data_IF_526559914291
#
_entry.id   IF_526559914291
#
_cell.length_a   1.000
_cell.length_b   1.000
_cell.length_c   1.000
_cell.angle_alpha   90.00
_cell.angle_beta   90.00
_cell.angle_gamma   90.00
#
_symmetry.space_group_name_H-M   'P 1'
#
loop_
_entity.id
_entity.type
_entity.pdbx_description
1 polymer ?
#
# COMPACT_ATOMS: atom_id res chain seq x y z
N UNK A 1 -23.86 -20.28 1.03
CA UNK A 1 -25.14 -21.08 1.63
C UNK A 1 -24.87 -22.76 1.87
N UNK A 2 -24.91 -23.43 2.63
CA UNK A 2 -24.72 -24.59 2.73
C UNK A 2 -25.85 -26.15 2.04
N UNK A 3 -25.35 -26.62 1.61
CA UNK A 3 -26.50 -27.54 0.88
C UNK A 3 -25.93 -28.46 1.14
N UNK A 4 -26.95 -29.62 2.00
CA UNK A 4 -26.22 -31.23 2.61
C UNK A 4 -27.47 -32.23 0.92
N UNK A 5 -26.00 -32.56 0.61
CA UNK A 5 -26.08 -34.42 0.08
C UNK A 5 -26.25 -35.30 0.81
N UNK A 6 -27.42 -36.23 0.09
CA UNK A 6 -27.71 -37.44 0.60
C UNK A 6 -26.17 -38.46 0.30
N UNK A 7 -26.15 -39.43 1.16
CA UNK A 7 -25.52 -40.48 1.32
C UNK A 7 -25.77 -40.89 -0.07
N UNK A 8 -24.62 -41.53 -0.48
CA UNK A 8 -23.99 -42.13 -1.82
C UNK A 8 -23.86 -43.79 -1.70
N UNK A 9 -24.74 -44.19 -0.73
CA UNK A 9 -24.83 -45.56 -0.47
C UNK A 9 -23.50 -46.05 0.25
N UNK A 10 -22.12 -44.93 0.35
CA UNK A 10 -21.16 -45.94 1.52
C UNK A 10 -20.98 -45.08 2.71
N UNK A 11 -22.13 -44.95 3.32
CA UNK A 11 -21.75 -44.88 4.92
C UNK A 11 -21.28 -42.93 4.80
N UNK A 12 -21.17 -41.95 3.45
CA UNK A 12 -19.74 -41.19 3.68
C UNK A 12 -21.50 -39.91 3.61
N UNK A 13 -20.70 -38.54 4.47
CA UNK A 13 -21.88 -37.47 4.20
C UNK A 13 -20.62 -36.57 3.28
N UNK A 14 -21.62 -35.62 2.31
CA UNK A 14 -20.95 -34.73 1.55
C UNK A 14 -21.73 -33.30 1.88
N UNK A 15 -20.99 -32.39 1.98
CA UNK A 15 -21.57 -30.72 2.49
C UNK A 15 -21.00 -30.20 1.37
N UNK A 16 -21.79 -29.46 0.66
CA UNK A 16 -21.70 -28.77 -1.19
C UNK A 16 -21.56 -27.11 -0.41
N UNK A 17 -20.36 -26.51 -0.18
CA UNK A 17 -20.27 -25.01 0.23
C UNK A 17 -20.62 -24.13 -1.01
N UNK A 18 -21.42 -23.00 -1.66
CA UNK A 18 -21.94 -22.35 -2.15
C UNK A 18 -21.65 -20.76 -2.60
N UNK A 19 -21.11 -20.28 -3.05
CA UNK A 19 -21.11 -18.45 -2.31
C UNK A 19 -21.33 -18.11 -3.32
N UNK A 20 -21.83 -16.91 -2.26
CA UNK A 20 -22.86 -16.06 -3.13
C UNK A 20 -22.61 -15.08 -4.42
N UNK A 21 -23.27 -14.48 -5.34
CA UNK A 21 -22.93 -14.21 -6.42
C UNK A 21 -24.31 -12.40 -6.46
N UNK A 22 -23.22 -11.20 -6.93
CA UNK A 22 -24.44 -10.46 -7.20
C UNK A 22 -24.73 -10.36 -8.84
N UNK A 23 -25.74 -10.94 -9.10
CA UNK A 23 -26.13 -10.89 -10.35
C UNK A 23 -26.57 -12.47 -11.17
N UNK A 24 -26.73 -13.40 -10.45
CA UNK A 24 -27.36 -14.58 -10.94
C UNK A 24 -28.75 -14.41 -11.22
N UNK A 25 -29.10 -14.73 -12.10
CA UNK A 25 -30.94 -15.13 -12.93
C UNK A 25 -31.05 -16.47 -12.71
N UNK A 26 -30.23 -17.44 -12.39
CA UNK A 26 -30.69 -18.43 -12.24
C UNK A 26 -31.24 -19.01 -10.63
N UNK A 27 -32.50 -19.77 -10.89
CA UNK A 27 -33.14 -20.30 -9.31
C UNK A 27 -32.78 -21.40 -8.85
N UNK A 28 -31.85 -22.53 -9.62
CA UNK A 28 -31.64 -23.67 -9.35
C UNK A 28 -29.78 -23.52 -9.29
N UNK A 29 -28.96 -24.14 -8.41
CA UNK A 29 -27.73 -24.93 -8.61
C UNK A 29 -27.57 -26.22 -8.35
N UNK A 30 -26.73 -26.43 -9.35
CA UNK A 30 -26.03 -27.74 -9.83
C UNK A 30 -25.02 -28.48 -8.60
N UNK A 31 -25.10 -29.24 -7.58
CA UNK A 31 -24.21 -29.21 -6.59
C UNK A 31 -23.14 -30.03 -6.85
N UNK A 32 -23.11 -31.07 -7.92
CA UNK A 32 -21.70 -31.78 -8.40
C UNK A 32 -20.94 -31.61 -9.15
N UNK A 33 -20.84 -30.06 -9.71
CA UNK A 33 -20.44 -29.89 -10.50
C UNK A 33 -19.38 -28.26 -9.58
N UNK A 34 -19.07 -28.26 -8.82
CA UNK A 34 -18.76 -27.07 -7.47
C UNK A 34 -17.01 -27.97 -7.83
N UNK A 35 -16.08 -26.94 -8.64
CA UNK A 35 -14.49 -27.02 -8.90
C UNK A 35 -14.09 -26.28 -8.36
N UNK A 36 -14.57 -25.38 -7.51
CA UNK A 36 -13.62 -24.04 -6.26
C UNK A 36 -12.91 -23.25 -6.72
N UNK A 37 -13.31 -22.88 -8.47
CA UNK A 37 -12.70 -21.66 -8.60
C UNK A 37 -13.47 -20.38 -8.70
N UNK A 38 -15.22 -20.74 -8.69
CA UNK A 38 -15.75 -19.20 -8.91
C UNK A 38 -17.62 -19.80 -8.24
N UNK A 39 -17.77 -20.75 -8.23
CA UNK A 39 -19.34 -21.02 -7.63
C UNK A 39 -19.31 -21.81 -6.35
N UNK A 40 -18.08 -22.39 -5.49
CA UNK A 40 -17.97 -23.17 -4.34
C UNK A 40 -17.16 -24.07 -4.45
N UNK A 41 -17.44 -25.11 -3.60
CA UNK A 41 -16.73 -26.38 -3.13
C UNK A 41 -17.27 -27.48 -2.39
N UNK A 42 -16.97 -28.60 -2.59
CA UNK A 42 -17.54 -30.28 -2.07
C UNK A 42 -16.33 -30.10 -1.20
N UNK A 43 -16.89 -30.84 0.04
CA UNK A 43 -16.49 -31.07 1.06
C UNK A 43 -17.24 -32.83 1.59
N UNK A 44 -16.15 -33.63 1.02
CA UNK A 44 -16.38 -35.21 1.16
C UNK A 44 -15.92 -35.52 2.41
N UNK A 45 -16.71 -36.45 3.37
CA UNK A 45 -16.03 -36.82 4.81
C UNK A 45 -15.37 -38.16 4.32
N UNK A 46 -15.13 -39.14 5.45
CA UNK A 46 -14.59 -40.33 5.33
C UNK A 46 -15.78 -41.16 5.48
N UNK A 47 -15.23 -42.32 5.42
CA UNK A 47 -16.29 -43.80 5.65
C UNK A 47 -16.56 -43.83 7.15
N UNK A 48 -17.81 -43.87 7.35
CA UNK A 48 -18.37 -43.86 8.81
C UNK A 48 -18.91 -42.89 8.75
N UNK A 49 -18.43 -41.38 8.43
CA UNK A 49 -19.16 -39.98 9.08
C UNK A 49 -20.61 -39.95 8.72
N UNK A 50 -21.54 -40.00 9.85
CA UNK A 50 -22.69 -39.01 9.45
C UNK A 50 -23.27 -37.78 8.78
N UNK A 51 -24.17 -37.55 8.29
CA UNK A 51 -24.60 -36.06 8.07
C UNK A 51 -23.63 -35.11 8.78
N UNK A 52 -23.42 -33.81 7.72
CA UNK A 52 -22.70 -32.76 8.30
C UNK A 52 -24.08 -31.83 9.07
N UNK A 53 -23.95 -31.09 10.10
CA UNK A 53 -24.65 -30.27 10.57
C UNK A 53 -23.91 -28.69 10.34
N UNK A 54 -24.27 -27.99 9.52
CA UNK A 54 -23.50 -26.29 9.22
C UNK A 54 -24.17 -25.35 10.21
N UNK A 55 -23.29 -24.47 10.81
CA UNK A 55 -23.98 -23.51 11.47
C UNK A 55 -23.60 -22.09 10.72
N UNK A 56 -24.12 -21.78 10.10
CA UNK A 56 -24.03 -20.37 8.79
C UNK A 56 -23.75 -19.10 9.29
N UNK A 57 -23.24 -19.27 10.65
CA UNK A 57 -23.18 -17.94 11.21
C UNK A 57 -21.79 -18.00 12.51
N UNK A 58 -20.57 -17.92 11.51
CA UNK A 58 -19.68 -17.83 12.16
C UNK A 58 -19.29 -16.54 11.86
N UNK A 59 -18.97 -15.26 12.69
CA UNK A 59 -18.20 -14.13 12.75
C UNK A 59 -16.81 -14.66 12.19
N UNK A 60 -15.59 -13.84 11.70
CA UNK A 60 -14.51 -13.90 11.35
C UNK A 60 -13.78 -14.32 12.78
N UNK A 61 -13.05 -15.65 12.41
CA UNK A 61 -12.92 -16.49 13.99
C UNK A 61 -11.36 -16.00 14.25
N UNK A 62 -10.95 -15.87 13.40
CA UNK A 62 -9.04 -15.93 13.07
C UNK A 62 -8.98 -14.49 12.62
N UNK A 63 -10.13 -13.35 12.59
CA UNK A 63 -9.75 -12.12 12.82
C UNK A 63 -9.21 -11.32 11.56
N UNK A 64 -9.72 -11.67 10.33
CA UNK A 64 -9.27 -11.62 9.26
C UNK A 64 -10.32 -10.90 8.47
N UNK A 65 -11.37 -10.60 9.22
CA UNK A 65 -12.81 -9.65 9.06
C UNK A 65 -13.34 -10.39 7.38
N UNK A 66 -13.18 -11.89 7.25
CA UNK A 66 -14.03 -12.40 6.53
C UNK A 66 -14.87 -13.56 7.38
N UNK A 67 -16.24 -13.63 7.01
CA UNK A 67 -16.83 -14.86 7.42
C UNK A 67 -16.46 -15.98 7.42
N UNK A 68 -15.93 -16.44 8.46
CA UNK A 68 -15.76 -18.03 8.63
C UNK A 68 -17.19 -19.39 8.58
N UNK A 69 -16.32 -20.30 8.25
CA UNK A 69 -17.69 -21.24 8.18
C UNK A 69 -17.28 -22.84 9.05
N UNK A 70 -17.79 -22.57 10.14
CA UNK A 70 -18.14 -23.95 11.04
C UNK A 70 -18.76 -24.81 10.68
N UNK A 71 -18.56 -26.05 10.42
CA UNK A 71 -18.94 -27.37 9.96
C UNK A 71 -19.05 -28.86 11.14
N UNK A 72 -19.87 -28.83 11.57
CA UNK A 72 -20.04 -30.12 12.67
C UNK A 72 -20.12 -31.14 11.92
N UNK A 73 -19.59 -32.11 12.72
CA UNK A 73 -19.76 -33.42 12.04
C UNK A 73 -20.03 -34.37 13.09
N UNK A 74 -21.28 -34.61 14.05
CA UNK A 74 -21.88 -35.76 14.75
C UNK A 74 -21.57 -36.82 14.46
N UNK A 75 -21.16 -37.78 15.58
CA UNK A 75 -20.55 -38.54 15.06
C UNK A 75 -19.40 -39.44 14.78
N UNK A 76 -18.48 -38.42 14.44
CA UNK A 76 -16.96 -38.24 14.18
C UNK A 76 -16.54 -39.80 15.72
N UNK A 77 -15.73 -40.72 15.05
CA UNK A 77 -15.09 -42.00 15.79
C UNK A 77 -15.81 -42.04 16.56
N UNK A 78 -15.97 -43.42 16.99
CA UNK A 78 -16.56 -43.87 18.09
C UNK A 78 -17.42 -42.76 19.14
N UNK A 79 -18.62 -42.33 18.46
CA UNK A 79 -19.76 -41.26 19.31
C UNK A 79 -19.16 -40.33 19.47
N UNK A 80 -18.06 -39.42 19.10
CA UNK A 80 -17.75 -38.07 20.04
C UNK A 80 -17.38 -37.53 18.48
N UNK A 81 -18.32 -35.72 18.53
CA UNK A 81 -18.24 -35.06 17.11
C UNK A 81 -17.06 -34.28 16.93
N UNK A 82 -17.08 -34.03 16.08
CA UNK A 82 -15.70 -33.30 15.39
C UNK A 82 -16.56 -31.92 14.82
N UNK A 83 -15.64 -30.90 15.15
CA UNK A 83 -15.79 -29.59 14.42
C UNK A 83 -14.45 -29.00 13.22
N UNK A 84 -14.91 -28.76 12.20
CA UNK A 84 -13.91 -28.05 11.38
C UNK A 84 -14.02 -26.68 11.18
N UNK A 85 -13.07 -25.79 10.92
CA UNK A 85 -13.40 -24.30 10.80
C UNK A 85 -12.75 -24.41 9.51
N UNK A 86 -13.52 -23.50 8.67
CA UNK A 86 -13.07 -22.84 7.29
C UNK A 86 -12.63 -21.08 7.23
N UNK A 87 -11.46 -21.20 7.29
CA UNK A 87 -11.33 -19.98 7.20
C UNK A 87 -11.56 -19.19 5.42
N UNK A 88 -12.06 -18.00 5.87
CA UNK A 88 -12.48 -17.25 4.53
C UNK A 88 -10.46 -16.54 4.24
N UNK A 89 -10.50 -16.28 2.95
CA UNK A 89 -9.03 -15.86 2.36
C UNK A 89 -8.92 -15.24 1.05
N UNK A 90 -8.48 -14.38 0.71
CA UNK A 90 -7.67 -14.15 -0.61
C UNK A 90 -6.13 -14.94 -0.04
N UNK A 91 -5.17 -14.96 -0.62
CA UNK A 91 -3.76 -15.11 -0.69
C UNK A 91 -3.37 -13.85 -0.31
N UNK A 92 -3.22 -12.84 0.25
CA UNK A 92 -2.96 -11.96 1.38
C UNK A 92 -1.78 -12.53 2.54
N UNK A 93 -0.55 -12.42 2.40
CA UNK A 93 -0.15 -12.91 3.63
C UNK A 93 -0.55 -12.11 5.12
N UNK A 94 -0.69 -12.46 5.66
CA UNK A 94 -1.25 -12.05 7.11
C UNK A 94 0.03 -10.40 7.50
N UNK A 95 -0.40 -9.28 7.36
CA UNK A 95 0.13 -8.26 7.48
C UNK A 95 0.54 -7.92 9.14
N UNK A 96 1.53 -8.18 9.44
CA UNK A 96 2.21 -7.41 10.93
C UNK A 96 1.75 -5.76 10.76
N UNK A 97 1.98 -5.52 12.00
CA UNK A 97 1.53 -3.99 11.89
C UNK A 97 2.41 -3.27 10.87
N UNK A 98 1.96 -2.28 10.20
CA UNK A 98 2.47 -1.63 8.87
C UNK A 98 2.72 -0.54 9.45
N UNK A 99 4.27 -0.33 8.92
CA UNK A 99 4.98 0.75 9.22
C UNK A 99 5.02 1.80 8.42
N UNK A 100 4.59 3.13 8.07
CA UNK A 100 4.96 4.70 7.81
C UNK A 100 5.60 5.13 8.13
N UNK A 101 6.56 5.58 7.52
CA UNK A 101 7.75 6.49 8.19
C UNK A 101 7.58 7.51 7.15
N UNK A 102 7.66 8.60 7.81
CA UNK A 102 7.19 10.13 6.86
C UNK A 102 8.85 11.10 7.09
N UNK A 103 9.02 11.89 6.83
CA UNK A 103 10.62 12.56 7.50
C UNK A 103 10.22 13.12 8.50
N UNK A 104 9.45 13.55 9.38
CA UNK A 104 9.54 13.65 10.95
C UNK A 104 8.43 13.21 11.35
N UNK A 105 7.88 12.57 11.29
CA UNK A 105 7.07 11.67 12.02
C UNK A 105 6.99 10.29 11.09
N UNK A 106 5.94 9.24 12.51
CA UNK A 106 6.21 8.15 11.98
C UNK A 106 4.59 7.75 12.42
N UNK A 107 3.84 6.45 11.26
CA UNK A 107 2.60 5.92 11.77
C UNK A 107 2.68 4.31 11.70
N UNK A 108 2.05 3.79 12.44
CA UNK A 108 1.75 2.31 12.63
C UNK A 108 0.47 2.24 12.55
N UNK A 109 -0.23 1.07 12.03
CA UNK A 109 -1.18 0.55 12.04
C UNK A 109 -1.02 -0.84 12.53
N UNK A 110 -1.61 -1.24 13.82
CA UNK A 110 -1.37 -1.95 14.35
C UNK A 110 -2.51 -3.59 14.43
N UNK A 111 -1.80 -4.40 13.94
CA UNK A 111 -2.78 -5.42 13.32
C UNK A 111 -3.24 -6.04 14.40
N UNK A 112 -3.55 -5.71 15.70
CA UNK A 112 -4.44 -6.51 16.49
C UNK A 112 -5.56 -5.32 16.98
N UNK A 113 -5.81 -4.32 16.40
CA UNK A 113 -6.93 -3.33 16.73
C UNK A 113 -7.26 -2.46 15.35
N UNK A 114 -6.71 -2.45 14.54
CA UNK A 114 -6.24 -1.74 13.35
C UNK A 114 -6.39 -0.38 13.61
N UNK A 115 -5.54 -0.01 14.49
CA UNK A 115 -5.36 1.30 15.44
C UNK A 115 -4.49 1.90 14.78
N UNK A 116 -4.73 3.22 14.27
CA UNK A 116 -3.63 4.17 13.67
C UNK A 116 -2.92 4.57 14.92
N UNK A 117 -1.56 4.67 14.81
CA UNK A 117 -0.75 5.74 16.02
C UNK A 117 0.35 6.13 15.31
N UNK A 118 0.63 7.71 16.01
CA UNK A 118 1.71 8.46 15.24
C UNK A 118 2.41 8.87 16.07
N UNK A 119 3.52 8.99 15.66
CA UNK A 119 4.31 10.01 16.83
C UNK A 119 5.17 10.74 16.01
N UNK A 120 6.48 11.63 16.61
CA UNK A 120 7.22 12.53 16.05
C UNK A 120 6.93 14.10 15.77
N UNK A 121 7.16 14.81 14.86
CA UNK A 121 6.86 16.13 15.04
C UNK A 121 5.51 16.40 14.79
N UNK A 122 4.90 17.27 15.38
CA UNK A 122 3.01 17.61 14.76
C UNK A 122 2.57 18.80 14.80
N UNK A 123 3.28 19.83 14.54
CA UNK A 123 3.33 21.46 13.96
C UNK A 123 2.91 22.08 13.59
N UNK A 124 2.10 20.86 12.47
CA UNK A 124 1.25 20.98 11.41
C UNK A 124 -0.10 20.07 11.68
N UNK A 125 0.38 19.36 12.64
CA UNK A 125 -1.35 18.17 12.84
C UNK A 125 -1.12 16.98 12.40
N UNK A 126 0.02 16.73 12.11
CA UNK A 126 0.40 15.47 10.77
C UNK A 126 0.53 14.63 11.72
N UNK A 127 0.27 14.25 13.34
CA UNK A 127 -0.03 13.16 13.99
C UNK A 127 -1.24 12.64 14.27
N UNK A 128 -2.52 13.78 13.69
CA UNK A 128 -4.15 14.00 13.87
C UNK A 128 -4.54 13.44 14.82
N UNK A 129 -3.76 14.09 15.86
CA UNK A 129 -4.28 14.22 17.63
C UNK A 129 -5.33 15.41 17.89
N UNK A 130 -5.30 16.38 17.14
CA UNK A 130 -6.07 17.84 17.56
C UNK A 130 -5.26 18.60 18.49
N UNK A 131 -4.04 18.89 18.28
CA UNK A 131 -3.27 19.62 19.07
C UNK A 131 -2.15 19.51 18.07
N UNK A 132 -0.65 20.68 18.19
CA UNK A 132 0.74 20.63 18.09
C UNK A 132 1.83 20.08 18.75
N UNK A 133 1.93 19.48 19.67
CA UNK A 133 2.21 18.71 20.53
C UNK A 133 3.08 17.65 19.85
N UNK A 134 4.82 17.58 20.07
CA UNK A 134 5.58 16.02 19.40
C UNK A 134 4.92 14.99 20.20
N UNK A 135 5.02 13.36 20.26
CA UNK A 135 4.81 12.27 20.63
C UNK A 135 6.30 11.57 20.10
N UNK A 136 6.66 11.49 21.39
CA UNK A 136 8.12 10.43 21.73
C UNK A 136 9.72 11.63 22.32
N UNK A 137 9.23 12.31 22.38
CA UNK A 137 10.15 13.39 23.03
C UNK A 137 10.15 13.43 24.10
N UNK A 138 9.21 13.14 25.13
CA UNK A 138 9.23 13.18 26.43
C UNK A 138 8.71 11.57 27.29
N UNK A 139 9.15 12.12 28.48
CA UNK A 139 8.20 10.48 29.12
C UNK A 139 7.35 10.13 28.98
N UNK A 140 7.10 9.06 29.15
CA UNK A 140 5.22 8.76 29.04
C UNK A 140 4.62 9.06 28.23
N UNK A 141 4.73 9.01 26.63
CA UNK A 141 4.02 9.36 25.46
C UNK A 141 4.26 8.21 24.99
N UNK A 142 4.84 7.23 24.85
CA UNK A 142 4.92 5.81 24.32
C UNK A 142 4.31 4.84 24.92
N UNK A 143 4.02 3.91 23.89
CA UNK A 143 3.41 2.38 24.67
C UNK A 143 2.02 2.53 24.79
N UNK A 144 1.40 2.28 25.52
CA UNK A 144 -0.10 2.74 26.34
C UNK A 144 -0.43 4.17 26.29
N UNK A 145 0.19 5.19 26.34
CA UNK A 145 -0.25 6.50 26.51
C UNK A 145 -0.17 6.87 25.38
N UNK A 146 0.48 6.17 23.84
CA UNK A 146 0.19 6.56 22.87
C UNK A 146 -0.96 6.66 22.09
N UNK A 147 -1.56 8.12 22.01
CA UNK A 147 -3.11 8.07 21.97
C UNK A 147 -3.64 7.12 20.38
N UNK A 148 -4.58 6.82 20.19
CA UNK A 148 -4.96 6.23 18.70
C UNK A 148 -5.28 7.61 17.87
N UNK A 149 -5.11 7.53 16.39
CA UNK A 149 -5.95 8.56 15.68
C UNK A 149 -7.03 7.95 15.38
N UNK A 150 -7.92 9.08 15.55
CA UNK A 150 -9.27 9.16 14.85
C UNK A 150 -9.75 9.46 13.80
N UNK A 151 -9.60 7.91 12.94
CA UNK A 151 -10.43 8.40 11.82
C UNK A 151 -11.75 7.93 11.17
N UNK A 152 -12.44 7.89 12.18
CA UNK A 152 -14.22 7.86 11.99
C UNK A 152 -14.88 6.77 13.13
N UNK A 153 -16.21 7.38 13.72
CA UNK A 153 -16.85 6.09 13.93
C UNK A 153 -17.34 4.58 13.02
N UNK A 154 -16.78 3.31 13.74
CA UNK A 154 -17.14 2.51 13.33
C UNK A 154 -16.28 2.29 11.44
N UNK A 155 -14.60 3.03 11.63
CA UNK A 155 -13.62 3.21 10.89
C UNK A 155 -12.86 2.37 11.19
N UNK A 156 -11.95 1.81 10.00
CA UNK A 156 -10.37 1.09 10.47
C UNK A 156 -9.84 1.18 9.37
N UNK A 157 -8.48 1.49 9.60
CA UNK A 157 -7.69 1.82 8.07
C UNK A 157 -6.53 0.74 8.27
N UNK A 158 -7.01 0.32 6.51
CA UNK A 158 -5.95 -0.75 6.43
C UNK A 158 -4.90 -0.38 5.76
N UNK A 159 -4.03 0.90 5.57
CA UNK A 159 -3.06 1.46 5.59
C UNK A 159 -3.03 2.85 6.01
N UNK A 160 -1.50 3.36 6.14
CA UNK A 160 -1.25 4.67 6.50
C UNK A 160 0.09 4.81 5.08
N UNK A 161 0.08 6.15 4.86
CA UNK A 161 1.21 6.58 4.43
C UNK A 161 1.36 8.15 4.68
N UNK A 162 2.53 8.40 5.21
CA UNK A 162 3.24 9.44 6.13
C UNK A 162 3.97 10.19 4.88
N UNK A 163 3.92 11.74 4.74
CA UNK A 163 4.66 12.31 4.22
C UNK A 163 5.42 13.76 4.26
N UNK A 164 5.94 14.62 4.29
CA UNK A 164 6.86 15.35 5.10
C UNK A 164 6.11 15.75 6.60
N UNK A 165 4.84 16.43 5.86
CA UNK A 165 4.15 17.42 7.46
C UNK A 165 2.84 16.95 7.37
N UNK A 166 2.47 15.96 6.78
CA UNK A 166 0.78 15.53 6.45
C UNK A 166 0.99 13.90 6.38
N UNK A 167 -0.06 13.54 6.70
CA UNK A 167 -0.76 11.49 6.92
C UNK A 167 -1.75 11.48 6.07
N UNK A 168 -1.75 10.38 5.63
CA UNK A 168 -3.11 9.63 4.59
C UNK A 168 -3.11 8.43 5.44
N UNK A 169 -5.03 7.86 5.43
CA UNK A 169 -4.91 6.58 5.64
C UNK A 169 -6.02 6.28 4.26
N UNK A 170 -6.08 5.07 4.26
CA UNK A 170 -6.88 4.03 3.35
C UNK A 170 -7.44 3.28 4.07
N UNK A 171 -9.13 3.70 4.11
CA UNK A 171 -10.00 2.84 5.20
C UNK A 171 -10.69 1.95 4.66
N UNK A 172 -11.33 0.81 5.57
CA UNK A 172 -11.98 -0.31 5.44
C UNK A 172 -13.05 -0.42 4.22
N UNK A 173 -13.73 0.76 4.20
CA UNK A 173 -14.47 1.33 3.18
C UNK A 173 -14.44 1.67 1.64
N UNK A 174 -12.75 1.59 1.31
CA UNK A 174 -11.85 2.08 0.38
C UNK A 174 -11.84 3.43 0.38
N UNK A 175 -12.23 4.48 1.36
CA UNK A 175 -12.20 5.77 1.17
C UNK A 175 -10.76 6.23 2.30
N UNK A 176 -10.49 7.41 1.38
CA UNK A 176 -9.12 7.88 2.36
C UNK A 176 -9.33 9.40 2.45
N UNK A 177 -8.85 9.41 3.76
CA UNK A 177 -8.71 10.60 5.10
C UNK A 177 -7.33 10.97 5.04
N UNK A 178 -7.06 12.17 4.87
CA UNK A 178 -5.58 12.60 5.14
C UNK A 178 -5.36 14.03 5.83
N UNK A 179 -4.93 13.79 6.48
CA UNK A 179 -4.18 15.53 8.22
C UNK A 179 -3.11 15.69 8.29
N UNK A 180 -2.80 16.96 8.80
CA UNK A 180 -1.36 17.70 8.57
C UNK A 180 -1.51 18.75 7.36
N UNK A 181 -0.44 19.15 7.29
CA UNK A 181 -0.13 20.48 6.31
C UNK A 181 -0.93 20.48 5.04
N UNK A 182 -1.50 21.63 4.78
CA UNK A 182 -2.35 21.70 3.51
C UNK A 182 -2.28 23.10 2.76
N UNK A 183 -1.36 23.43 2.88
CA UNK A 183 -1.29 24.84 1.93
C UNK A 183 -1.08 24.42 0.78
N UNK A 184 -0.95 23.36 -0.05
CA UNK A 184 -0.76 22.90 -0.99
C UNK A 184 -1.57 22.05 -2.04
N UNK A 185 -2.37 21.78 -1.29
CA UNK A 185 -4.14 20.96 -1.26
C UNK A 185 -3.57 19.98 -0.81
N UNK A 186 -2.56 19.10 -0.58
CA UNK A 186 -2.08 17.64 -0.04
C UNK A 186 -3.15 16.97 0.50
N UNK A 187 -3.78 17.10 1.44
CA UNK A 187 -5.14 16.52 2.28
C UNK A 187 -5.99 16.51 1.07
N UNK A 188 -6.29 17.05 -0.30
CA UNK A 188 -6.92 17.00 -1.36
C UNK A 188 -8.52 17.34 -0.83
N UNK A 189 -9.11 17.71 -0.30
CA UNK A 189 -10.34 18.26 0.50
C UNK A 189 -10.90 19.48 -0.24
N UNK A 190 -10.49 20.01 -0.87
CA UNK A 190 -10.69 21.38 -1.65
C UNK A 190 -10.24 22.52 -0.79
N UNK A 191 -9.92 22.83 -0.20
CA UNK A 191 -9.13 23.70 0.57
C UNK A 191 -7.98 23.82 0.90
N UNK A 192 -6.98 24.93 1.68
CA UNK A 192 -5.90 24.94 2.13
C UNK A 192 -5.66 24.91 3.26
N UNK A 193 -6.75 24.42 4.57
CA UNK A 193 -6.83 24.51 5.90
C UNK A 193 -5.86 23.13 6.28
N UNK A 194 -5.38 23.33 7.13
CA UNK A 194 -4.36 22.32 7.79
C UNK A 194 -5.66 21.13 8.56
N UNK A 195 -5.34 20.13 9.10
CA UNK A 195 -6.05 19.23 9.95
C UNK A 195 -5.41 18.34 10.86
N UNK A 196 -5.97 18.19 11.71
CA UNK A 196 -5.56 17.42 13.13
C UNK A 196 -4.59 17.85 14.47
N UNK A 197 -4.66 19.61 13.67
CA UNK A 197 -3.70 20.07 14.69
C UNK A 197 -4.17 21.11 15.90
N UNK A 198 -5.80 20.94 15.16
CA UNK A 198 -7.24 22.10 16.86
C UNK A 198 -7.93 20.39 16.72
N UNK A 199 -8.36 21.23 18.10
CA UNK A 199 -9.36 20.06 18.39
C UNK A 199 -10.78 19.84 17.68
N UNK A 200 -11.33 18.84 17.39
CA UNK A 200 -12.79 18.58 16.95
C UNK A 200 -12.36 18.80 15.23
N UNK A 201 -10.80 18.55 14.58
CA UNK A 201 -10.79 18.49 13.38
C UNK A 201 -10.66 16.91 12.57
N UNK A 202 -10.41 15.91 13.97
CA UNK A 202 -10.00 14.66 13.44
C UNK A 202 -11.70 13.87 13.36
N UNK A 203 -11.49 12.58 13.45
CA UNK A 203 -12.81 11.35 13.46
C UNK A 203 -13.44 11.76 12.30
N UNK A 204 -14.72 11.89 12.68
CA UNK A 204 -16.26 11.96 11.68
C UNK A 204 -15.74 13.63 10.92
N UNK A 205 -15.35 14.64 11.32
CA UNK A 205 -14.97 15.79 11.06
C UNK A 205 -13.69 16.03 9.93
N UNK A 206 -13.11 15.03 9.95
CA UNK A 206 -11.89 14.79 9.31
C UNK A 206 -12.90 14.98 7.49
N UNK A 207 -12.86 15.50 6.76
CA UNK A 207 -13.13 15.65 5.29
C UNK A 207 -12.77 13.90 4.55
N UNK A 208 -13.39 13.12 4.02
CA UNK A 208 -12.91 12.20 2.99
C UNK A 208 -12.06 13.38 1.76
N UNK A 209 -11.06 12.28 1.37
CA UNK A 209 -10.93 13.03 -0.16
C UNK A 209 -11.54 12.27 -1.14
N UNK A 210 -12.18 12.97 -2.24
CA UNK A 210 -13.51 12.33 -3.29
C UNK A 210 -12.21 12.23 -4.40
N UNK A 211 -12.22 10.97 -4.99
CA UNK A 211 -11.33 10.31 -5.99
C UNK A 211 -12.48 10.14 -7.47
N UNK A 212 -13.37 10.69 -7.06
CA UNK A 212 -14.38 10.57 -8.68
C UNK A 212 -15.63 10.02 -8.17
N UNK A 213 -16.36 9.76 -9.43
CA UNK A 213 -18.03 9.15 -8.71
C UNK A 213 -17.80 7.21 -8.74
N UNK A 214 -18.21 6.78 -7.93
CA UNK A 214 -18.04 5.09 -7.85
C UNK A 214 -16.63 4.38 -8.17
N UNK A 215 -15.24 5.36 -7.26
CA UNK A 215 -14.39 5.18 -7.43
C UNK A 215 -13.49 4.73 -6.28
N UNK A 216 -13.23 3.46 -5.81
CA UNK A 216 -12.58 3.16 -4.34
C UNK A 216 -11.15 3.20 -4.07
N UNK A 217 -10.27 3.91 -3.33
CA UNK A 217 -9.23 3.35 -3.37
C UNK A 217 -8.14 2.07 -2.93
N UNK A 218 -7.61 1.68 -3.56
CA UNK A 218 -7.16 0.13 -2.91
C UNK A 218 -5.51 0.32 -2.72
N UNK A 219 -4.73 1.25 -3.03
CA UNK A 219 -3.40 1.84 -2.08
C UNK A 219 -3.21 3.13 -2.41
N UNK A 220 -2.68 3.44 -1.47
CA UNK A 220 -2.36 5.16 -1.14
C UNK A 220 -0.65 5.13 -1.00
N UNK A 221 0.12 6.20 -1.52
CA UNK A 221 0.81 6.51 -1.16
C UNK A 221 1.85 8.84 -1.28
N UNK A 222 2.07 8.53 -0.04
CA UNK A 222 2.53 9.74 -0.39
C UNK A 222 4.25 10.38 -0.42
N UNK A 223 4.28 11.64 -1.70
CA UNK A 223 5.81 12.05 -1.53
C UNK A 223 5.69 13.21 -0.63
N UNK A 224 6.67 14.05 -0.07
CA UNK A 224 6.83 14.84 0.95
C UNK A 224 5.58 15.84 1.08
N UNK A 225 4.99 16.39 -0.25
CA UNK A 225 4.06 17.38 -0.25
C UNK A 225 3.05 17.02 -1.24
N UNK A 226 2.66 16.02 -1.44
CA UNK A 226 2.03 15.38 -2.72
C UNK A 226 1.41 14.00 -2.21
N UNK A 227 0.38 13.25 -2.28
CA UNK A 227 -0.59 12.33 -2.70
C UNK A 227 -0.63 11.12 -3.64
N UNK A 228 -0.56 10.14 -3.37
CA UNK A 228 -1.07 9.56 -4.77
C UNK A 228 -2.23 8.27 -4.22
N UNK A 229 -3.75 8.42 -4.96
CA UNK A 229 -4.47 6.74 -5.23
C UNK A 229 -4.22 5.94 -6.13
N UNK A 230 -3.83 4.67 -5.85
CA UNK A 230 -4.21 3.83 -6.84
C UNK A 230 -5.90 3.39 -7.01
N UNK A 231 -6.35 3.09 -8.02
CA UNK A 231 -7.87 3.04 -8.22
C UNK A 231 -8.57 1.28 -8.16
N UNK A 232 -9.85 1.08 -7.73
CA UNK A 232 -10.11 -0.22 -8.00
C UNK A 232 -9.90 -0.48 -9.71
N UNK A 233 -9.98 0.21 -10.44
CA UNK A 233 -9.89 0.49 -12.26
C UNK A 233 -8.64 0.58 -12.40
N UNK A 234 -7.32 0.40 -10.97
CA UNK A 234 -5.82 0.59 -11.71
C UNK A 234 -5.67 2.09 -12.23
N UNK A 235 -6.22 2.38 -12.39
CA UNK A 235 -5.62 4.26 -13.16
C UNK A 235 -5.47 5.00 -11.44
N UNK A 236 -4.59 6.22 -11.58
CA UNK A 236 -3.74 6.50 -10.41
C UNK A 236 -4.48 8.21 -10.75
N UNK A 237 -4.78 8.39 -9.41
CA UNK A 237 -4.88 9.94 -8.94
C UNK A 237 -4.16 10.70 -8.15
N UNK A 238 -3.07 11.63 -8.76
CA UNK A 238 -2.47 12.53 -7.70
C UNK A 238 -2.86 13.41 -7.26
N UNK A 239 -2.93 14.09 -6.26
CA UNK A 239 -2.93 15.27 -5.71
C UNK A 239 -1.88 16.42 -4.68
N UNK A 240 -2.13 17.67 -4.85
CA UNK A 240 -1.05 18.52 -3.68
C UNK A 240 -0.04 19.14 -4.72
N UNK A 241 1.51 19.27 -4.26
CA UNK A 241 2.34 19.76 -4.95
C UNK A 241 2.66 19.36 -6.09
N UNK A 242 2.76 20.64 -7.04
CA UNK A 242 3.05 20.40 -8.62
C UNK A 242 4.15 21.01 -8.89
N UNK A 243 5.17 21.49 -8.40
CA UNK A 243 5.97 22.73 -9.43
C UNK A 243 6.72 21.57 -10.15
N UNK A 244 7.01 21.05 -10.00
CA UNK A 244 7.62 19.97 -11.11
C UNK A 244 7.16 19.10 -11.80
N UNK A 245 5.53 18.91 -11.77
CA UNK A 245 5.27 18.02 -12.67
C UNK A 245 5.40 16.51 -11.93
N UNK A 246 5.05 16.56 -10.18
CA UNK A 246 5.39 15.56 -9.96
C UNK A 246 3.91 14.77 -9.52
N UNK A 247 2.59 15.07 -9.98
CA UNK A 247 1.48 14.74 -10.50
C UNK A 247 0.93 14.37 -11.38
N UNK A 248 2.21 14.48 -12.47
CA UNK A 248 2.31 13.65 -13.56
C UNK A 248 0.64 14.03 -14.80
N UNK A 249 0.71 15.28 -14.77
CA UNK A 249 -0.88 15.55 -15.39
C UNK A 249 -0.01 16.71 -16.30
N UNK A 250 1.08 16.73 -16.54
CA UNK A 250 1.29 17.29 -18.28
C UNK A 250 1.64 18.54 -17.98
N UNK A 251 1.60 19.36 -16.34
CA UNK A 251 0.97 20.92 -16.11
C UNK A 251 2.31 20.85 -15.12
N UNK A 252 2.78 22.05 -14.16
CA UNK A 252 3.14 22.56 -13.02
C UNK A 252 1.85 22.95 -12.05
N UNK A 253 0.77 22.72 -12.38
CA UNK A 253 -0.12 23.38 -11.49
C UNK A 253 -0.45 22.57 -10.24
N UNK A 254 -0.89 23.17 -9.15
CA UNK A 254 -0.98 21.91 -7.92
C UNK A 254 -2.29 21.56 -8.01
N UNK A 255 -2.80 20.82 -7.10
CA UNK A 255 -4.24 20.41 -7.45
C UNK A 255 -4.73 19.95 -5.77
N UNK A 256 -6.03 19.88 -5.33
CA UNK A 256 -6.96 19.78 -3.89
C UNK A 256 -6.78 20.55 -3.33
N UNK A 257 -6.79 22.35 -3.54
CA UNK A 257 -6.69 23.86 -2.68
C UNK A 257 -8.19 24.48 -3.27
N UNK A 258 -8.52 24.19 -4.83
CA UNK A 258 -9.78 24.10 -5.16
C UNK A 258 -11.04 23.36 -5.03
N UNK A 259 -11.90 23.16 -4.65
CA UNK A 259 -13.02 22.28 -4.27
C UNK A 259 -13.41 21.84 -5.79
N UNK A 260 -13.63 22.24 -7.04
CA UNK A 260 -13.43 22.12 -8.09
C UNK A 260 -12.28 20.93 -8.88
N UNK A 261 -11.15 20.66 -8.17
CA UNK A 261 -9.59 20.43 -8.94
C UNK A 261 -10.18 18.95 -8.14
N UNK A 262 -10.90 18.33 -7.42
CA UNK A 262 -10.71 16.98 -6.82
C UNK A 262 -12.03 16.39 -7.70
N UNK A 263 -12.15 14.69 -7.24
CA UNK A 263 -13.22 14.17 -7.81
C UNK A 263 -12.97 13.34 -9.20
N UNK A 264 -14.62 13.87 -9.82
CA UNK A 264 -14.40 13.76 -11.26
C UNK A 264 -13.38 14.92 -12.42
N UNK A 265 -13.37 15.88 -11.59
CA UNK A 265 -12.53 16.98 -12.27
C UNK A 265 -11.00 17.03 -12.26
N UNK A 266 -10.16 16.08 -11.69
CA UNK A 266 -9.06 14.96 -11.34
C UNK A 266 -8.72 14.74 -12.44
N UNK A 267 -7.55 14.74 -13.15
CA UNK A 267 -7.77 13.76 -14.22
C UNK A 267 -6.84 12.74 -13.79
N UNK A 268 -6.84 11.23 -14.45
CA UNK A 268 -5.75 10.30 -13.88
C UNK A 268 -4.89 10.40 -14.22
N UNK A 269 -3.71 10.04 -14.01
CA UNK A 269 -2.49 10.40 -14.42
C UNK A 269 -1.73 9.16 -15.80
N UNK A 270 -1.58 9.81 -17.10
CA UNK A 270 -1.54 9.11 -18.29
C UNK A 270 -0.43 8.16 -18.37
N UNK A 271 -0.37 6.76 -17.63
CA UNK A 271 0.71 6.01 -17.89
C UNK A 271 1.00 5.39 -19.21
N UNK A 272 0.54 5.57 -20.23
CA UNK A 272 0.53 4.70 -21.57
C UNK A 272 -1.09 4.37 -21.81
N UNK A 273 -0.91 4.46 -22.81
CA UNK A 273 -2.27 3.20 -23.17
C UNK A 273 -2.44 1.77 -23.30
N UNK A 274 -3.45 1.41 -22.39
CA UNK A 274 -3.70 0.34 -21.87
C UNK A 274 -2.86 -0.45 -20.69
N UNK A 275 -2.32 0.61 -19.97
CA UNK A 275 -1.45 -0.11 -18.71
C UNK A 275 -2.47 0.75 -17.31
N UNK A 276 -2.17 -0.51 -16.75
CA UNK A 276 -2.91 -0.69 -15.05
C UNK A 276 -1.72 -0.03 -14.10
N UNK A 277 -2.21 0.82 -13.32
CA UNK A 277 -0.89 0.64 -11.99
C UNK A 277 -0.95 -0.23 -11.23
N UNK A 278 0.10 -0.82 -10.71
CA UNK A 278 0.57 -1.53 -9.48
C UNK A 278 0.32 -1.18 -7.91
N UNK A 279 1.11 -0.88 -8.57
CA UNK A 279 1.79 0.54 -7.35
C UNK A 279 2.53 1.79 -7.42
N UNK A 280 2.31 2.72 -6.36
CA UNK A 280 2.79 3.60 -6.58
C UNK A 280 4.11 4.16 -5.06
N UNK A 281 5.27 4.95 -5.65
CA UNK A 281 5.95 5.83 -4.65
C UNK A 281 6.18 6.64 -4.75
N UNK A 282 6.23 7.49 -3.99
CA UNK A 282 6.51 8.85 -3.92
C UNK A 282 7.44 9.37 -2.72
N UNK A 283 8.23 10.08 -3.99
CA UNK A 283 9.64 10.37 -2.96
C UNK A 283 9.20 11.79 -2.76
N UNK A 284 10.56 13.11 -2.62
CA UNK A 284 10.44 14.12 -2.28
C UNK A 284 9.45 14.93 -2.86
N UNK A 285 10.01 15.15 -4.26
CA UNK A 285 9.06 15.67 -5.29
C UNK A 285 9.43 14.77 -6.54
N UNK A 286 8.87 13.73 -6.86
CA UNK A 286 8.70 13.28 -7.67
C UNK A 286 7.94 11.63 -7.43
N UNK A 287 7.82 10.66 -8.18
CA UNK A 287 6.34 10.21 -8.39
C UNK A 287 7.19 8.89 -9.20
N UNK A 288 7.04 7.83 -8.48
CA UNK A 288 7.03 6.26 -9.50
C UNK A 288 6.18 5.48 -9.39
N UNK A 289 5.91 4.36 -10.48
CA UNK A 289 4.57 3.54 -10.57
C UNK A 289 5.55 2.40 -11.25
N UNK A 290 5.13 1.01 -10.32
CA UNK A 290 5.11 -0.88 -11.07
C UNK A 290 3.80 -0.83 -11.53
N UNK A 291 3.79 -1.25 -13.26
CA UNK A 291 2.58 -1.20 -13.75
C UNK A 291 2.42 -2.82 -13.84
N UNK A 292 1.30 -3.25 -14.82
CA UNK A 292 0.45 -4.48 -14.50
C UNK A 292 1.61 -5.30 -15.69
N UNK A 293 2.35 -4.99 -16.20
CA UNK A 293 3.16 -5.83 -16.61
C UNK A 293 4.89 -5.90 -16.03
N UNK A 294 4.58 -4.92 -14.73
CA UNK A 294 6.27 -4.86 -14.10
C UNK A 294 6.76 -3.75 -14.50
N UNK A 295 6.95 -3.51 -15.23
CA UNK A 295 7.45 -2.36 -15.80
C UNK A 295 7.28 -0.80 -14.69
N UNK A 296 8.40 0.19 -14.86
CA UNK A 296 8.43 0.85 -14.01
C UNK A 296 8.19 2.13 -14.97
N UNK A 297 7.69 3.50 -14.48
CA UNK A 297 7.70 4.52 -15.42
C UNK A 297 7.64 5.72 -13.95
N UNK A 298 8.28 6.55 -14.39
CA UNK A 298 8.58 7.79 -13.07
C UNK A 298 8.68 9.09 -13.53
N UNK A 299 7.77 10.17 -13.01
CA UNK A 299 7.78 11.39 -13.44
C UNK A 299 7.67 12.22 -11.66
N UNK A 300 8.39 14.06 -12.38
CA UNK A 300 8.43 14.52 -11.24
C UNK A 300 10.00 15.49 -11.28
N UNK A 301 10.62 15.90 -10.29
CA UNK A 301 12.00 16.55 -10.00
C UNK A 301 12.70 15.31 -10.55
N UNK A 302 14.41 15.60 -11.45
CA UNK A 302 15.11 14.73 -11.67
C UNK A 302 16.32 15.25 -12.23
N UNK A 303 16.69 16.26 -11.23
CA UNK A 303 17.97 17.14 -10.88
C UNK A 303 19.29 15.91 -10.54
N UNK A 304 19.44 15.04 -10.12
CA UNK A 304 19.96 14.01 -9.22
C UNK A 304 19.44 12.75 -10.25
N UNK A 305 18.84 12.39 -11.58
CA UNK A 305 18.61 11.65 -12.07
C UNK A 305 17.52 10.60 -11.40
N UNK A 306 16.69 10.96 -10.65
CA UNK A 306 15.98 10.12 -9.66
C UNK A 306 14.46 9.36 -10.23
N UNK A 307 14.48 10.05 -12.01
CA UNK A 307 13.49 9.31 -12.65
C UNK A 307 14.34 8.36 -13.84
N UNK A 308 15.60 8.17 -13.48
CA UNK A 308 16.30 7.06 -14.08
C UNK A 308 16.66 7.08 -15.86
N UNK A 309 16.12 8.24 -16.24
CA UNK A 309 15.79 8.46 -17.29
C UNK A 309 17.47 8.60 -18.46
N UNK A 310 18.61 8.60 -17.41
CA UNK A 310 19.87 8.78 -18.26
C UNK A 310 20.10 10.30 -19.03
N UNK A 311 18.79 11.57 -17.81
CA UNK A 311 19.06 12.89 -18.16
C UNK A 311 18.70 13.49 -17.16
N UNK A 312 18.72 14.84 -16.83
CA UNK A 312 18.25 15.36 -15.66
C UNK A 312 17.35 16.35 -15.70
N UNK A 313 16.17 16.23 -17.26
CA UNK A 313 15.21 16.87 -17.17
C UNK A 313 13.78 15.95 -16.21
N UNK A 314 13.29 16.92 -15.71
CA UNK A 314 11.88 16.76 -15.31
C UNK A 314 10.89 16.03 -16.76
N UNK A 315 9.61 15.93 -15.77
CA UNK A 315 8.74 15.00 -16.61
C UNK A 315 7.31 15.27 -16.19
N UNK A 316 6.57 15.86 -16.76
CA UNK A 316 4.88 15.63 -16.10
C UNK A 316 4.71 17.41 -16.35
N UNK A 317 5.72 18.36 -15.66
CA UNK A 317 5.58 19.69 -15.89
C UNK A 317 5.41 19.96 -17.85
N UNK A 318 5.36 19.13 -18.46
CA UNK A 318 5.15 20.00 -19.49
C UNK A 318 3.79 19.22 -20.08
N UNK A 319 3.28 20.02 -21.56
CA UNK A 319 2.19 18.62 -22.12
C UNK A 319 3.03 17.88 -23.46
N UNK A 320 2.71 16.75 -23.50
CA UNK A 320 3.19 15.75 -24.34
C UNK A 320 4.84 14.72 -23.45
N UNK A 321 4.70 14.96 -22.42
CA UNK A 321 5.60 14.24 -21.66
C UNK A 321 5.37 13.07 -20.70
N UNK A 322 4.20 12.78 -20.95
CA UNK A 322 3.17 11.73 -20.10
C UNK A 322 2.60 10.94 -21.21
N UNK A 323 2.03 9.98 -20.39
CA UNK A 323 1.61 8.65 -21.48
C UNK A 323 2.50 7.79 -21.68
N UNK A 324 2.14 7.54 -23.09
CA UNK A 324 3.53 6.81 -24.40
C UNK A 324 4.37 7.27 -24.60
N UNK A 325 4.68 8.70 -24.26
CA UNK A 325 5.83 10.19 -24.38
C UNK A 325 6.80 9.75 -23.14
N UNK A 326 6.40 9.38 -21.85
CA UNK A 326 7.27 8.71 -21.07
C UNK A 326 7.57 7.64 -20.86
N UNK A 327 9.53 7.83 -21.24
CA UNK A 327 9.78 6.16 -21.29
C UNK A 327 9.55 5.19 -19.84
N UNK A 328 9.83 4.28 -20.29
CA UNK A 328 9.66 3.29 -19.32
C UNK A 328 11.44 3.08 -18.23
N UNK A 329 11.54 3.11 -17.45
CA UNK A 329 13.10 3.16 -16.91
C UNK A 329 13.71 1.53 -17.16
N UNK A 330 14.71 1.54 -17.71
CA UNK A 330 15.30 -0.11 -17.76
C UNK A 330 16.16 0.10 -16.60
N UNK A 331 15.66 -0.83 -16.06
CA UNK A 331 16.15 -1.62 -14.36
C UNK A 331 16.34 -3.16 -14.97
N UNK A 332 16.41 -3.65 -16.11
CA UNK A 332 16.77 -5.09 -16.61
C UNK A 332 16.25 -6.08 -15.84
N UNK A 333 14.73 -5.76 -15.45
CA UNK A 333 13.88 -6.99 -15.21
C UNK A 333 12.34 -6.57 -14.68
N UNK A 334 11.21 -7.29 -14.72
CA UNK A 334 10.56 -7.20 -13.75
C UNK A 334 10.71 -6.61 -12.43
N UNK A 335 9.73 -5.49 -12.18
CA UNK A 335 10.01 -5.43 -11.17
C UNK A 335 8.59 -5.51 -9.82
N UNK A 336 8.91 -5.91 -8.59
CA UNK A 336 7.77 -6.32 -8.11
C UNK A 336 7.33 -5.48 -6.61
N UNK A 337 8.15 -4.47 -6.22
CA UNK A 337 7.89 -3.15 -5.47
C UNK A 337 8.92 -2.09 -6.00
N UNK A 338 8.52 -0.81 -5.58
CA UNK A 338 9.25 0.64 -5.44
C UNK A 338 9.30 1.35 -4.27
N UNK A 339 10.33 1.88 -4.23
CA UNK A 339 10.07 2.63 -3.10
C UNK A 339 11.06 3.92 -3.68
N UNK A 340 10.72 4.89 -2.96
CA UNK A 340 11.35 6.37 -3.38
C UNK A 340 11.88 6.98 -1.89
N UNK A 341 13.23 7.28 -2.02
CA UNK A 341 13.50 8.55 -0.92
C UNK A 341 13.39 9.80 -1.05
N UNK A 342 14.34 10.60 -1.05
CA UNK A 342 14.20 12.29 -0.99
C UNK A 342 15.01 12.44 -2.07
N UNK A 343 15.97 12.34 -2.97
CA UNK A 343 16.36 11.95 -4.55
C UNK A 343 16.62 10.52 -5.15
N UNK A 344 16.12 9.82 -4.17
CA UNK A 344 16.63 8.41 -5.04
C UNK A 344 15.66 7.16 -5.03
N UNK A 345 15.70 6.49 -6.05
CA UNK A 345 14.82 5.70 -6.20
C UNK A 345 15.01 3.80 -6.08
N UNK A 346 14.71 2.85 -5.51
CA UNK A 346 14.76 1.65 -5.21
C UNK A 346 13.93 0.92 -5.92
N UNK A 347 14.08 -0.69 -6.62
CA UNK A 347 13.50 -0.91 -7.43
C UNK A 347 13.86 -2.56 -6.68
N UNK A 348 12.47 -4.03 -6.12
CA UNK A 348 12.89 -4.83 -6.13
C UNK A 348 12.26 -5.59 -7.12
N UNK A 349 13.60 -6.40 -7.60
CA UNK A 349 13.03 -7.00 -8.95
C UNK A 349 12.57 -8.73 -8.52
N UNK A 350 11.84 -8.96 -9.66
CA UNK A 350 10.74 -10.38 -9.51
C UNK A 350 11.83 -11.79 -8.35
N UNK A 351 13.15 -11.55 -8.97
CA UNK A 351 13.68 -12.28 -8.64
C UNK A 351 15.06 -12.44 -7.70
N UNK A 352 14.25 -11.13 -6.83
CA UNK A 352 14.71 -11.03 -5.66
C UNK A 352 15.90 -9.68 -5.44
N UNK A 353 16.61 -9.27 -6.97
CA UNK A 353 17.76 -8.16 -6.75
C UNK A 353 16.97 -6.53 -6.33
N UNK A 354 18.24 -6.33 -5.91
CA UNK A 354 17.50 -5.06 -5.48
C UNK A 354 18.49 -3.80 -6.59
N UNK A 355 17.94 -3.30 -7.17
CA UNK A 355 18.34 -1.97 -7.70
C UNK A 355 18.38 -0.33 -7.67
N UNK A 356 19.26 0.38 -7.30
CA UNK A 356 18.65 1.45 -6.80
C UNK A 356 19.31 2.81 -8.04
N UNK A 357 18.80 3.93 -8.01
CA UNK A 357 19.29 5.14 -9.13
C UNK A 357 19.13 6.90 -8.42
N UNK A 358 19.31 7.49 -8.76
CA UNK A 358 19.33 8.83 -8.12
C UNK A 358 20.53 9.40 -7.06
N UNK A 359 19.88 10.25 -6.47
CA UNK A 359 21.35 11.12 -5.70
C UNK A 359 22.29 9.70 -4.92
N UNK A 360 23.05 9.62 -4.68
CA UNK A 360 23.98 8.81 -4.14
C UNK A 360 25.25 9.34 -3.25
N UNK A 361 24.79 11.02 -3.43
CA UNK A 361 26.18 11.13 -2.14
C UNK A 361 26.42 11.41 -1.02
N UNK A 362 25.47 10.15 -0.73
CA UNK A 362 25.44 9.47 1.17
C UNK A 362 25.87 7.75 0.82
N UNK A 363 25.82 7.58 0.07
CA UNK A 363 26.01 5.84 -0.66
C UNK A 363 24.56 5.51 -0.71
N UNK A 364 23.41 5.98 -0.64
CA UNK A 364 21.82 5.51 -0.41
C UNK A 364 21.26 4.54 -1.77
N UNK A 365 22.58 4.34 -2.59
CA UNK A 365 22.04 3.74 -3.70
C UNK A 365 22.65 2.31 -3.35
N UNK A 366 23.57 1.92 -2.52
CA UNK A 366 24.32 0.83 -1.73
C UNK A 366 25.45 0.10 -2.63
N UNK A 367 26.10 0.85 -3.89
CA UNK A 367 26.65 0.47 -5.45
C UNK A 367 28.41 0.61 -4.68
N UNK A 368 29.02 0.85 -3.54
CA UNK A 368 29.98 1.39 -3.26
C UNK A 368 30.82 1.91 -3.61
N UNK A 369 30.27 3.09 -4.27
CA UNK A 369 30.57 4.05 -5.10
C UNK A 369 29.37 5.64 -4.47
N UNK A 370 29.67 6.81 -4.46
CA UNK A 370 29.17 8.13 -4.02
C UNK A 370 28.71 8.86 -4.86
N UNK A 371 28.78 8.29 -6.74
CA UNK A 371 28.00 8.93 -7.98
C UNK A 371 27.01 8.61 -7.75
N UNK A 372 26.57 9.29 -8.32
CA UNK A 372 24.55 9.33 -8.69
C UNK A 372 24.16 8.52 -9.78
N UNK A 373 23.13 7.86 -10.24
CA UNK A 373 22.70 7.01 -11.19
C UNK A 373 21.49 7.89 -12.00
N UNK A 374 21.23 7.90 -13.52
CA UNK A 374 20.37 7.98 -14.28
C UNK A 374 20.21 9.55 -14.39
N UNK A 375 21.12 10.21 -14.16
CA UNK A 375 21.28 11.69 -14.58
C UNK A 375 22.29 12.05 -16.05
N UNK A 376 22.96 10.84 -16.43
CA UNK A 376 23.82 10.78 -17.85
C UNK A 376 23.14 9.26 -18.58
N UNK A 377 23.68 9.32 -19.96
CA UNK A 377 23.46 8.55 -20.79
C UNK A 377 24.62 7.49 -20.12
N UNK A 378 23.84 5.90 -20.65
CA UNK A 378 24.33 4.73 -20.29
C UNK A 378 24.93 4.48 -18.92
N UNK A 379 23.91 5.07 -17.47
CA UNK A 379 23.96 4.31 -16.18
C UNK A 379 23.21 3.57 -16.12
N UNK A 380 21.93 3.32 -16.98
CA UNK A 380 20.36 2.85 -16.82
C UNK A 380 21.29 1.21 -17.65
N UNK A 381 20.21 0.53 -17.23
CA UNK A 381 19.49 -0.88 -17.67
C UNK A 381 21.03 -2.02 -16.87
N UNK A 382 22.01 -2.41 -18.42
CA UNK A 382 22.51 -3.04 -17.81
C UNK A 382 23.46 -2.31 -16.96
N UNK A 383 24.21 -1.38 -17.29
CA UNK A 383 24.98 -0.83 -16.43
C UNK A 383 24.50 0.00 -15.57
N UNK A 384 22.83 -0.30 -14.90
CA UNK A 384 22.85 0.17 -13.27
C UNK A 384 23.34 -1.24 -12.33
N UNK A 385 24.21 -1.08 -11.94
CA UNK A 385 24.30 -2.00 -10.74
C UNK A 385 23.43 -2.54 -9.89
N UNK A 386 23.76 -3.78 -9.19
CA UNK A 386 22.91 -4.40 -8.58
C UNK A 386 23.44 -4.01 -6.76
N UNK A 387 22.62 -3.74 -5.92
CA UNK A 387 22.59 -3.80 -4.68
C UNK A 387 23.24 -5.00 -3.73
N UNK A 388 24.65 -5.17 -3.71
CA UNK A 388 25.12 -6.42 -2.95
C UNK A 388 24.10 -6.72 -1.44
N UNK A 389 23.31 -7.16 -1.45
CA UNK A 389 22.86 -7.49 -0.46
C UNK A 389 23.18 -8.96 0.52
N UNK A 390 24.32 -9.49 -0.11
CA UNK A 390 25.07 -10.83 0.68
C UNK A 390 25.44 -11.83 -0.24
N UNK A 391 25.87 -12.44 0.03
CA UNK A 391 26.39 -13.97 -0.62
C UNK A 391 25.40 -14.92 -0.78
N UNK A 392 24.45 -15.18 -1.56
CA UNK A 392 23.36 -15.99 -2.02
C UNK A 392 22.37 -15.29 -1.04
N UNK A 393 22.28 -14.23 -1.01
CA UNK A 393 20.85 -13.93 -0.07
C UNK A 393 19.75 -12.88 -1.47
N UNK A 394 18.75 -12.89 -1.01
CA UNK A 394 17.91 -12.35 -2.04
C UNK A 394 16.82 -10.99 -1.04
N UNK A 395 16.47 -10.35 -1.84
CA UNK A 395 15.55 -9.29 -0.77
C UNK A 395 14.52 -9.51 -1.09
N UNK A 396 13.03 -9.46 0.41
CA UNK A 396 11.88 -9.68 0.10
C UNK A 396 11.06 -8.39 0.30
N UNK A 397 11.56 -7.55 1.20
CA UNK A 397 11.07 -6.11 0.98
C UNK A 397 11.96 -4.78 0.76
N UNK A 398 11.68 -3.93 0.50
CA UNK A 398 12.66 -2.86 0.71
C UNK A 398 12.08 -1.79 1.30
N UNK A 399 12.71 -0.49 1.95
CA UNK A 399 12.04 0.45 2.47
C UNK A 399 13.05 1.90 2.22
N UNK A 400 12.69 2.81 1.48
CA UNK A 400 14.10 4.21 1.65
C UNK A 400 13.49 5.15 2.47
N UNK A 401 14.31 5.31 3.57
CA UNK A 401 14.10 6.99 3.98
C UNK A 401 15.06 8.01 3.22
N UNK A 402 15.40 9.36 3.81
CA UNK A 402 15.29 10.65 3.38
C UNK A 402 16.65 10.08 2.51
N UNK A 403 17.75 9.73 3.18
CA UNK A 403 19.10 9.28 2.67
C UNK A 403 19.45 8.10 3.20
N UNK A 404 18.84 6.72 3.02
CA UNK A 404 19.40 5.62 3.61
C UNK A 404 18.27 5.02 2.59
N UNK A 405 18.41 3.35 2.47
CA UNK A 405 17.88 2.36 2.04
C UNK A 405 17.97 1.46 2.90
N UNK A 406 16.63 0.53 3.22
CA UNK A 406 17.05 -0.82 4.12
C UNK A 406 16.26 -1.95 3.14
N UNK A 407 16.48 -2.99 3.46
CA UNK A 407 15.87 -4.37 2.80
C UNK A 407 15.77 -5.02 3.90
N UNK A 408 15.04 -5.89 4.03
CA UNK A 408 14.63 -6.96 4.32
C UNK A 408 15.07 -8.59 3.51
N UNK A 409 15.68 -9.18 3.93
CA UNK A 409 16.44 -10.42 3.17
C UNK A 409 15.37 -11.75 3.61
N UNK A 410 15.73 -12.94 2.79
CA UNK A 410 15.01 -13.63 2.58
C UNK A 410 15.15 -14.95 3.84
N UNK A 411 16.31 -14.75 4.67
CA UNK A 411 16.04 -15.02 6.29
C UNK A 411 15.69 -14.41 7.23
N UNK A 412 15.52 -13.47 6.67
CA UNK A 412 14.43 -12.72 7.84
C UNK A 412 15.37 -11.25 8.34
N UNK A 413 16.63 -11.50 7.70
CA UNK A 413 18.26 -10.47 8.46
C UNK A 413 17.59 -9.11 7.61
N UNK A 414 17.79 -8.13 8.48
CA UNK A 414 17.68 -6.70 7.82
C UNK A 414 19.51 -5.99 7.33
N UNK A 415 19.31 -5.55 6.13
CA UNK A 415 20.60 -4.35 5.92
C UNK A 415 20.15 -3.05 5.25
N UNK A 416 20.58 -2.03 5.92
CA UNK A 416 20.66 -0.56 6.00
C UNK A 416 21.92 0.32 5.30
N UNK A 417 21.93 0.92 4.55
CA UNK A 417 22.52 1.47 3.48
C UNK A 417 22.71 3.03 3.57
N UNK A 418 23.41 4.19 3.23
CA UNK A 418 23.30 5.30 2.76
C UNK A 418 23.98 6.42 4.08
N UNK A 419 23.43 7.06 4.03
CA UNK A 419 23.88 8.22 5.39
C UNK A 419 23.37 7.12 6.82
N UNK A 420 24.24 7.99 7.64
CA UNK A 420 24.27 7.46 9.24
C UNK A 420 24.19 8.33 9.96
N UNK A 421 24.32 9.58 9.78
CA UNK A 421 24.53 10.72 10.67
C UNK A 421 24.24 10.68 11.43
N UNK A 422 23.08 10.34 11.42
CA UNK A 422 21.91 10.24 12.87
C UNK A 422 21.93 8.75 13.34
N UNK A 423 23.06 7.72 13.88
CA UNK A 423 22.29 6.40 13.52
C UNK A 423 21.52 5.70 13.12
N UNK A 424 20.70 6.37 11.95
CA UNK A 424 19.42 6.17 11.29
C UNK A 424 19.97 4.50 10.45
N UNK A 425 20.91 3.96 10.69
CA UNK A 425 20.93 2.43 9.70
C UNK A 425 21.33 1.28 10.92
N UNK A 426 20.78 2.27 12.21
CA UNK A 426 20.68 0.91 13.57
C UNK A 426 22.19 0.10 13.99
N UNK A 427 23.48 0.93 13.09
CA UNK A 427 24.62 -0.25 13.26
C UNK A 427 25.05 0.20 14.66
N UNK A 428 26.01 -0.08 15.78
CA UNK A 428 26.55 0.29 17.01
C UNK A 428 27.98 0.66 16.02
N UNK A 429 28.18 2.23 16.82
CA UNK A 429 29.15 2.67 16.16
C UNK A 429 30.55 2.44 17.10
#
# INVERSE_FOLDING_TARGET
>A
VIAHGSDDGSGRGEAYVVFGSTGASSSSVELSGLDGMDRGFRIVGVEGEGAFESVSFTCDVNGDLKADVLVGVPHASDGSGAVYVVFGGETYPALGAVLSLGQQHSCALLSNDWSVKCWGANREGQLGLGDKEARGDEANEMGVNLTDVSVGVGRTAVSVSAGSSFSCALLDDSSVKCWGENEDGQLGVGDSSARGDDPGEMGVELPVVHLGASRSAVFIASGSSHACAVLDDESVKCWGSNGYGQLGLGDADKRGVGGAQMGDNLPAVDVGVNRGVKSVAGGRFHTCAVLDDGSVKCWGYNYDGQLGLGDVLHRGDGSGEMGDALPVVDVGGATSMITAGRHHTCVLLENGAVKCWGLNGRGQLGVEDLESRGDEPNEMGVHLPGVNVGVGRTAVSISAGYFHTCAVLDDGSVKCWGDNGYGQLGLED
#
